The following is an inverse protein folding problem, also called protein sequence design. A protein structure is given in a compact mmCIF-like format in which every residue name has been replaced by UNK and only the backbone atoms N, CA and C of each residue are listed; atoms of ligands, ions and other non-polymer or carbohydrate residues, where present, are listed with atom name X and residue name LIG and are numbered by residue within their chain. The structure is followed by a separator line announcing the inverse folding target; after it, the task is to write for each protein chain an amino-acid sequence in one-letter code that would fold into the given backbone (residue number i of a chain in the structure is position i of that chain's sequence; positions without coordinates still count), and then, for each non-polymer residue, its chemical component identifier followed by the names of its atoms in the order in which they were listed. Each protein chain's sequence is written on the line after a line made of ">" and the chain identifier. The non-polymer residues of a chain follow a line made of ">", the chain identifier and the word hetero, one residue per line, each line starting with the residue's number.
data_IF_542764845832
#
_entry.id   IF_542764845832
#
_cell.length_a   1.000
_cell.length_b   1.000
_cell.length_c   1.000
_cell.angle_alpha   90.00
_cell.angle_beta   90.00
_cell.angle_gamma   90.00
#
_symmetry.space_group_name_H-M   'P 1'
#
loop_
_entity.id
_entity.type
_entity.pdbx_description
1 polymer ?
#
# COMPACT_ATOMS: atom_id res chain seq x y z
N UNK A 1 5.50 31.33 -4.00
CA UNK A 1 6.48 30.68 -5.77
C UNK A 1 6.96 29.08 -5.46
N UNK A 2 7.38 28.92 -4.47
CA UNK A 2 8.07 27.69 -4.12
C UNK A 2 7.07 26.50 -4.11
N UNK A 3 6.16 26.15 -4.40
CA UNK A 3 5.20 24.91 -4.19
C UNK A 3 5.30 24.55 -5.36
N UNK A 4 5.18 25.55 -6.65
CA UNK A 4 5.27 25.07 -7.95
C UNK A 4 6.09 24.45 -8.50
N UNK A 5 7.33 25.34 -8.01
CA UNK A 5 8.51 24.55 -8.26
C UNK A 5 9.29 23.42 -7.64
N UNK A 6 8.33 22.60 -6.48
CA UNK A 6 8.71 21.49 -5.90
C UNK A 6 8.11 20.86 -6.25
N UNK A 7 6.53 21.20 -6.93
CA UNK A 7 5.75 20.34 -7.83
C UNK A 7 6.38 19.74 -9.55
N UNK A 8 6.77 20.19 -9.85
CA UNK A 8 8.09 20.39 -10.75
C UNK A 8 9.02 19.17 -11.15
N UNK A 9 9.39 19.88 -9.70
CA UNK A 9 10.74 18.82 -9.53
C UNK A 9 9.76 16.89 -8.73
N UNK A 10 9.16 17.45 -8.73
CA UNK A 10 8.43 15.50 -9.04
C UNK A 10 8.29 15.53 -9.91
N UNK A 11 8.86 15.66 -11.33
CA UNK A 11 8.34 15.48 -12.59
C UNK A 11 9.61 14.59 -12.90
N UNK A 12 9.20 13.40 -13.30
CA UNK A 12 10.49 12.57 -13.92
C UNK A 12 10.14 12.05 -14.87
N UNK A 13 10.57 11.69 -15.92
CA UNK A 13 10.50 11.20 -17.18
C UNK A 13 10.13 9.55 -16.80
N UNK A 14 10.28 9.04 -16.20
CA UNK A 14 10.31 7.40 -15.74
C UNK A 14 8.95 7.39 -14.45
N UNK A 15 7.67 8.23 -14.62
CA UNK A 15 6.54 8.51 -14.13
C UNK A 15 6.03 7.22 -14.02
N UNK A 16 5.63 6.26 -13.42
CA UNK A 16 4.63 5.06 -13.26
C UNK A 16 3.11 5.74 -13.62
N UNK A 17 2.35 5.03 -14.06
CA UNK A 17 0.89 5.11 -13.13
C UNK A 17 0.51 4.45 -12.24
N UNK A 18 -1.27 5.36 -12.10
CA UNK A 18 -1.76 4.73 -10.93
C UNK A 18 -1.84 2.80 -10.84
N UNK A 19 -2.14 2.68 -12.17
CA UNK A 19 -2.00 0.86 -12.27
C UNK A 19 -0.75 0.19 -12.54
N UNK A 20 -0.02 0.97 -12.99
CA UNK A 20 1.39 0.25 -12.71
C UNK A 20 2.06 0.08 -11.51
N UNK A 21 1.59 1.40 -10.66
CA UNK A 21 1.66 1.30 -9.37
C UNK A 21 1.42 0.27 -8.15
N UNK A 22 -0.33 0.06 -8.28
CA UNK A 22 -0.81 -1.05 -7.85
C UNK A 22 -0.64 -2.27 -7.80
N UNK A 23 -0.19 -3.10 -9.43
CA UNK A 23 -0.05 -3.70 -10.24
C UNK A 23 2.27 -4.32 -9.26
N UNK A 24 2.52 -3.22 -8.53
CA UNK A 24 4.09 -3.55 -8.04
C UNK A 24 3.79 -3.17 -6.53
N UNK A 25 2.55 -2.72 -5.83
CA UNK A 25 2.76 -2.49 -4.56
C UNK A 25 2.79 -3.67 -4.06
N UNK A 26 2.16 -5.07 -4.05
CA UNK A 26 2.23 -6.59 -3.69
C UNK A 26 3.74 -7.11 -3.37
N UNK A 27 4.87 -6.61 -4.70
CA UNK A 27 6.06 -7.07 -4.38
C UNK A 27 6.88 -6.11 -3.46
N UNK A 28 5.94 -4.80 -3.74
CA UNK A 28 7.22 -3.50 -2.30
C UNK A 28 6.76 -3.87 -1.20
N UNK A 29 5.41 -4.37 -0.61
CA UNK A 29 5.25 -5.03 0.49
C UNK A 29 5.86 -6.09 1.00
N UNK A 30 6.34 -7.23 -0.20
CA UNK A 30 6.97 -8.30 0.40
C UNK A 30 8.40 -7.77 0.17
N UNK A 31 9.09 -7.17 -0.37
CA UNK A 31 10.26 -6.95 -0.30
C UNK A 31 10.94 -5.98 1.02
N UNK A 32 9.91 -4.94 1.64
CA UNK A 32 9.89 -4.54 3.11
C UNK A 32 9.73 -5.27 3.83
N UNK A 33 8.85 -6.30 4.06
CA UNK A 33 8.35 -7.56 5.32
C UNK A 33 9.94 -8.25 4.86
N UNK A 34 10.70 -8.45 3.97
CA UNK A 34 11.67 -9.30 3.72
C UNK A 34 12.40 -8.81 5.08
N UNK A 35 12.93 -7.53 4.76
CA UNK A 35 13.80 -6.75 5.67
C UNK A 35 14.70 -6.03 4.04
N UNK A 36 14.09 -5.64 3.15
CA UNK A 36 14.86 -5.44 1.78
C UNK A 36 14.54 -3.65 2.05
N UNK A 37 15.15 -3.12 1.18
CA UNK A 37 14.78 -1.51 0.74
C UNK A 37 13.83 -1.03 -0.23
N UNK A 38 13.06 -1.26 -0.69
CA UNK A 38 12.23 -1.37 -1.75
C UNK A 38 12.12 -0.26 -2.50
N UNK A 39 12.45 1.12 -1.34
CA UNK A 39 12.52 2.27 -1.75
C UNK A 39 13.66 2.58 -2.98
N UNK A 40 14.31 1.69 -2.67
CA UNK A 40 15.74 1.66 -3.21
C UNK A 40 15.63 0.86 -4.88
N UNK A 41 14.83 -0.17 -4.60
CA UNK A 41 14.40 -1.68 -5.69
C UNK A 41 13.36 -0.38 -6.57
N UNK A 42 13.13 0.27 -6.37
CA UNK A 42 11.56 0.67 -7.00
C UNK A 42 11.60 2.57 -6.75
N UNK A 43 12.38 2.70 -7.31
CA UNK A 43 11.93 4.14 -6.78
C UNK A 43 11.07 5.28 -7.25
N UNK A 44 10.74 4.73 -8.89
CA UNK A 44 9.56 5.48 -9.56
C UNK A 44 8.34 4.91 -8.60
N UNK A 45 7.89 3.48 -7.72
CA UNK A 45 6.71 3.77 -6.76
C UNK A 45 7.23 4.14 -5.77
N UNK A 46 8.09 4.12 -5.27
CA UNK A 46 8.27 4.89 -3.78
C UNK A 46 7.75 6.96 -4.16
N UNK A 47 8.26 7.19 -5.26
CA UNK A 47 7.45 8.73 -5.53
C UNK A 47 6.22 8.70 -6.23
N UNK A 48 5.74 7.96 -6.65
CA UNK A 48 4.32 7.81 -7.03
C UNK A 48 3.57 7.61 -5.40
N UNK A 49 4.00 6.74 -4.54
CA UNK A 49 3.12 6.86 -3.66
C UNK A 49 3.56 8.49 -2.48
N UNK A 50 4.24 9.03 -2.96
CA UNK A 50 4.82 10.19 -2.61
C UNK A 50 3.68 11.25 -2.71
N UNK A 51 3.14 10.89 -3.77
CA UNK A 51 2.31 12.18 -4.99
C UNK A 51 0.73 11.85 -4.94
N UNK A 52 0.49 10.30 -4.90
CA UNK A 52 -0.84 10.23 -5.14
C UNK A 52 -1.55 9.20 -3.61
N UNK A 53 -2.23 10.14 -2.89
CA UNK A 53 -3.07 9.28 -1.64
C UNK A 53 -3.64 8.25 -1.65
N UNK A 54 -4.45 8.01 -3.17
CA UNK A 54 -4.76 6.90 -2.97
C UNK A 54 -4.21 5.74 -3.40
N UNK A 55 -3.30 5.69 -4.18
CA UNK A 55 -2.13 4.55 -4.00
C UNK A 55 -1.07 4.26 -2.25
N UNK A 56 -1.15 5.56 -2.08
CA UNK A 56 -0.76 5.20 -0.61
C UNK A 56 -1.55 4.68 -0.12
N UNK A 57 -2.70 5.21 0.19
CA UNK A 57 -3.98 4.75 1.22
C UNK A 57 -4.06 2.93 0.73
N UNK A 58 -4.45 2.47 0.00
CA UNK A 58 -4.03 1.36 -0.91
C UNK A 58 -2.36 0.51 -0.55
N UNK A 59 -1.39 0.92 -0.60
CA UNK A 59 0.03 0.25 -0.20
C UNK A 59 -0.14 0.08 1.48
N UNK A 60 -0.70 1.16 2.12
CA UNK A 60 -0.76 1.16 3.87
C UNK A 60 -1.42 -0.15 3.71
N UNK A 61 -3.05 0.31 3.74
CA UNK A 61 -3.90 -1.02 3.65
C UNK A 61 -3.25 -2.55 3.61
N UNK A 62 -2.60 -2.43 2.06
CA UNK A 62 -1.79 -3.65 1.79
C UNK A 62 -0.56 -4.80 3.17
N UNK A 63 -0.09 -3.24 3.32
CA UNK A 63 1.34 -3.67 4.09
C UNK A 63 1.13 -3.74 5.41
N UNK A 64 0.04 -3.53 5.89
CA UNK A 64 -0.43 -3.70 7.32
C UNK A 64 -1.21 -4.96 7.65
N UNK A 65 -2.20 -5.37 6.59
CA UNK A 65 -2.66 -6.53 6.24
C UNK A 65 -1.90 -7.62 6.25
N UNK A 66 -0.57 -7.56 5.52
CA UNK A 66 0.34 -8.58 5.20
C UNK A 66 1.38 -8.71 6.44
N UNK A 67 1.23 -7.60 7.29
CA UNK A 67 2.00 -7.48 8.75
C UNK A 67 1.02 -8.33 10.09
N UNK A 68 -0.44 -8.53 9.61
CA UNK A 68 -0.62 -9.36 10.55
C UNK A 68 -1.00 -10.22 10.02
N UNK A 69 -0.79 -10.64 8.66
CA UNK A 69 -0.92 -12.51 8.07
C UNK A 69 0.78 -12.70 8.68
N UNK A 70 1.60 -12.30 8.61
CA UNK A 70 3.30 -12.42 8.88
C UNK A 70 3.40 -13.02 10.64
N UNK A 71 2.61 -11.94 11.36
CA UNK A 71 2.23 -12.23 12.96
C UNK A 71 1.68 -13.11 13.16
N UNK A 72 0.52 -13.89 12.37
CA UNK A 72 -0.18 -14.97 12.88
C UNK A 72 -1.43 -14.32 13.10
N UNK A 73 -1.48 -12.77 13.16
CA UNK A 73 -2.31 -12.01 13.62
C UNK A 73 -4.47 -12.05 12.55
N UNK A 74 -3.94 -12.54 11.53
CA UNK A 74 -5.31 -12.74 10.95
C UNK A 74 -6.41 -13.59 11.80
N UNK A 75 -7.62 -13.22 11.59
CA UNK A 75 -8.49 -14.12 12.10
C UNK A 75 -8.99 -15.36 11.16
N UNK A 76 -8.95 -16.52 11.70
CA UNK A 76 -9.65 -17.62 11.27
C UNK A 76 -10.81 -17.55 10.45
N UNK A 77 -11.44 -18.04 9.15
CA UNK A 77 -12.31 -18.08 8.68
C UNK A 77 -13.45 -18.21 9.40
N UNK A 78 -13.75 -19.05 10.56
CA UNK A 78 -14.89 -19.44 11.56
C UNK A 78 -14.98 -18.19 12.28
N UNK A 79 -14.18 -17.63 12.30
CA UNK A 79 -14.29 -16.41 13.88
C UNK A 79 -14.64 -15.27 13.02
N UNK A 80 -14.56 -14.76 11.58
CA UNK A 80 -15.21 -13.97 10.89
C UNK A 80 -16.21 -14.43 10.31
N UNK A 81 -16.41 -15.18 10.17
CA UNK A 81 -17.78 -15.67 10.25
C UNK A 81 -18.86 -14.76 10.88
N UNK A 82 -18.40 -15.77 12.12
CA UNK A 82 -19.54 -15.19 13.66
C UNK A 82 -19.25 -13.57 14.13
N UNK A 83 -18.28 -12.71 13.70
CA UNK A 83 -18.24 -11.55 13.80
C UNK A 83 -19.09 -10.88 13.16
N UNK A 84 -19.25 -11.46 11.26
CA UNK A 84 -20.20 -10.58 10.42
C UNK A 84 -21.86 -10.93 11.09
N UNK A 85 -21.83 -11.97 11.17
CA UNK A 85 -23.28 -12.47 11.97
C UNK A 85 -23.52 -11.97 13.04
N UNK A 86 -22.60 -11.47 13.80
CA UNK A 86 -23.06 -10.51 14.94
C UNK A 86 -23.27 -9.14 14.47
N UNK A 87 -22.81 -8.48 13.55
CA UNK A 87 -22.61 -7.50 12.78
C UNK A 87 -23.74 -6.86 12.33
N UNK A 88 -24.49 -7.98 11.85
CA UNK A 88 -25.77 -7.71 10.92
C UNK A 88 -27.08 -7.43 12.45
N UNK A 89 -27.01 -5.63 12.07
CA UNK A 89 -28.84 -5.43 12.80
C UNK A 89 -29.75 -6.60 12.73
N UNK A 90 -30.09 -6.68 13.93
CA UNK A 90 -31.63 -7.55 13.77
C UNK A 90 -32.99 -6.05 12.52
N UNK A 91 -32.81 -6.83 12.03
CA UNK A 91 -34.11 -6.15 10.91
C UNK A 91 -35.30 -5.66 11.73
#
# INVERSE_FOLDING_TARGET
>A
MKQLLEAIALTQDDEIDCSTCLDLVPIYVDRELAGADPARELPALRQHLAVCRECLEEYEALRELARLEAAGGLPGRQELLRQLRQQRPSA
#
